data_IF_095145895911
#
_entry.id   IF_095145895911
#
_cell.length_a   1.000
_cell.length_b   1.000
_cell.length_c   1.000
_cell.angle_alpha   90.00
_cell.angle_beta   90.00
_cell.angle_gamma   90.00
#
_symmetry.space_group_name_H-M   'P 1'
#
loop_
_entity.id
_entity.type
_entity.pdbx_description
1 polymer ?
#
# COMPACT_ATOMS: atom_id res chain seq x y z
N UNK A 1 -26.43 -9.63 -2.47
CA UNK A 1 -25.71 -10.37 -0.86
C UNK A 1 -27.07 -10.19 0.43
N UNK A 2 -28.01 -10.52 1.26
CA UNK A 2 -29.51 -10.18 1.37
C UNK A 2 -29.18 -8.83 2.42
N UNK A 3 -27.83 -7.92 2.59
CA UNK A 3 -27.72 -7.09 3.68
C UNK A 3 -27.71 -7.26 5.24
N UNK A 4 -28.00 -8.42 5.16
CA UNK A 4 -28.15 -9.06 6.57
C UNK A 4 -26.90 -9.02 7.59
N UNK A 5 -26.49 -8.63 8.77
CA UNK A 5 -25.40 -8.44 9.52
C UNK A 5 -25.21 -10.47 10.29
N UNK A 6 -24.10 -10.66 10.36
CA UNK A 6 -24.28 -11.90 10.97
C UNK A 6 -23.14 -11.81 11.65
N UNK A 7 -22.76 -12.69 12.66
CA UNK A 7 -22.02 -12.40 13.74
C UNK A 7 -21.27 -14.06 13.68
N UNK A 8 -19.46 -13.97 13.63
CA UNK A 8 -19.35 -14.74 13.57
C UNK A 8 -17.93 -15.15 14.75
N UNK A 9 -18.33 -16.33 16.06
CA UNK A 9 -17.33 -16.44 16.70
C UNK A 9 -16.13 -16.87 16.42
N UNK A 10 -14.51 -16.38 16.98
CA UNK A 10 -13.67 -16.98 16.31
C UNK A 10 -12.68 -16.66 17.76
N UNK A 11 -11.45 -17.63 18.20
CA UNK A 11 -11.01 -17.39 19.09
C UNK A 11 -9.93 -16.34 18.74
N UNK A 12 -9.31 -16.67 17.45
CA UNK A 12 -8.44 -15.60 16.48
C UNK A 12 -8.76 -15.64 15.46
N UNK A 13 -8.49 -14.12 14.90
CA UNK A 13 -9.06 -13.46 13.85
C UNK A 13 -8.22 -13.06 13.26
N UNK A 14 -7.58 -13.59 11.65
CA UNK A 14 -6.67 -12.92 10.90
C UNK A 14 -6.90 -12.15 9.98
N UNK A 15 -6.22 -11.02 9.79
CA UNK A 15 -6.49 -9.92 8.72
C UNK A 15 -5.88 -9.92 7.20
N UNK A 16 -6.79 -10.77 6.48
CA UNK A 16 -5.86 -10.73 5.02
C UNK A 16 -6.38 -10.20 4.03
N UNK A 17 -7.01 -9.14 3.78
CA UNK A 17 -7.69 -8.63 2.77
C UNK A 17 -6.91 -7.27 1.76
N UNK A 18 -5.66 -7.50 1.90
CA UNK A 18 -4.80 -6.32 1.29
C UNK A 18 -4.48 -5.08 1.99
N UNK A 19 -3.46 -4.53 2.16
CA UNK A 19 -3.46 -3.39 2.85
C UNK A 19 -4.23 -2.56 3.26
N UNK A 20 -5.09 -1.91 2.22
CA UNK A 20 -5.59 -0.48 2.22
C UNK A 20 -6.94 -1.38 2.84
N UNK A 21 -7.54 -2.63 2.96
CA UNK A 21 -8.84 -3.08 3.01
C UNK A 21 -8.54 -3.10 4.53
N UNK A 22 -7.37 -3.78 4.92
CA UNK A 22 -7.01 -3.96 5.87
C UNK A 22 -7.01 -2.60 7.10
N UNK A 23 -6.25 -1.57 6.52
CA UNK A 23 -5.91 -0.10 7.73
C UNK A 23 -7.87 -0.09 7.44
N UNK A 24 -8.17 0.01 6.28
CA UNK A 24 -10.16 0.92 6.46
C UNK A 24 -11.01 -0.68 7.87
N UNK A 25 -10.61 -1.69 7.24
CA UNK A 25 -11.28 -2.38 8.45
C UNK A 25 -11.29 -1.84 10.08
N UNK A 26 -10.07 -1.93 10.41
CA UNK A 26 -9.14 -1.58 11.29
C UNK A 26 -9.49 -0.33 12.07
N UNK A 27 -9.40 0.53 10.97
CA UNK A 27 -9.84 2.28 11.65
C UNK A 27 -11.72 2.24 11.84
N UNK A 28 -12.51 1.44 11.07
CA UNK A 28 -13.90 1.45 11.37
C UNK A 28 -14.30 0.74 12.11
N UNK A 29 -13.45 -0.44 12.68
CA UNK A 29 -13.46 -1.22 14.05
C UNK A 29 -13.09 -0.55 15.18
N UNK A 30 -12.25 0.66 15.21
CA UNK A 30 -11.42 1.40 16.39
C UNK A 30 -10.56 0.45 17.07
N UNK A 31 -9.80 -0.13 16.38
CA UNK A 31 -8.65 -0.86 16.80
C UNK A 31 -7.31 -0.11 16.52
N UNK A 32 -6.15 -0.36 17.19
CA UNK A 32 -5.05 0.16 16.99
C UNK A 32 -5.07 2.05 17.08
N UNK A 33 -4.00 2.48 16.82
CA UNK A 33 -4.21 3.64 16.98
C UNK A 33 -4.15 4.39 15.61
N UNK A 34 -4.95 4.98 15.41
CA UNK A 34 -4.88 5.63 14.01
C UNK A 34 -3.29 6.69 13.87
N UNK A 35 -2.63 7.22 13.06
CA UNK A 35 -1.98 7.64 12.92
C UNK A 35 -2.61 9.29 12.47
N UNK A 36 -1.71 9.96 13.39
CA UNK A 36 -1.79 11.66 13.36
C UNK A 36 -0.83 12.17 12.91
N UNK A 37 -0.75 12.62 11.70
CA UNK A 37 0.16 13.25 11.00
C UNK A 37 0.80 14.86 11.99
N UNK A 38 0.22 15.36 12.73
CA UNK A 38 0.17 16.63 13.66
C UNK A 38 1.30 16.62 14.72
N UNK A 39 1.05 15.04 15.18
CA UNK A 39 1.65 14.61 16.63
C UNK A 39 2.71 13.77 16.50
N UNK A 40 2.75 12.87 14.84
CA UNK A 40 3.55 12.01 14.36
C UNK A 40 3.31 10.63 15.35
N UNK A 41 1.81 10.46 16.37
CA UNK A 41 1.69 9.26 16.85
C UNK A 41 0.91 8.65 16.78
N UNK A 42 0.63 7.10 16.51
CA UNK A 42 -0.36 5.99 16.09
C UNK A 42 0.23 5.11 14.75
N UNK A 43 -0.13 4.25 14.27
CA UNK A 43 0.17 3.45 14.00
C UNK A 43 -0.25 2.65 12.68
N UNK A 44 -2.06 3.02 12.64
CA UNK A 44 -2.76 2.42 11.67
C UNK A 44 -2.66 3.47 10.81
N UNK A 45 -2.70 2.57 9.37
CA UNK A 45 -2.23 4.42 8.57
C UNK A 45 -1.24 4.91 7.84
N UNK A 46 0.03 4.58 8.54
CA UNK A 46 0.95 4.87 8.63
C UNK A 46 2.04 4.20 7.38
N UNK A 47 2.94 4.51 6.80
CA UNK A 47 4.07 4.29 6.40
C UNK A 47 3.86 3.23 5.08
N UNK A 48 2.36 3.94 4.27
CA UNK A 48 2.27 3.19 2.96
C UNK A 48 3.78 3.15 2.30
N UNK A 49 3.81 2.10 1.57
CA UNK A 49 5.44 2.11 0.57
C UNK A 49 5.09 1.19 -0.44
N UNK A 50 4.78 1.81 -1.42
CA UNK A 50 4.44 0.54 -2.84
C UNK A 50 5.38 1.33 -4.06
N UNK A 51 5.69 0.08 -4.70
CA UNK A 51 6.14 0.38 -5.70
C UNK A 51 5.52 0.53 -7.30
N UNK A 52 5.84 1.93 -6.93
CA UNK A 52 5.47 2.86 -8.58
C UNK A 52 5.73 2.53 -9.76
N UNK A 53 4.79 1.33 -9.80
CA UNK A 53 5.25 0.75 -11.60
C UNK A 53 4.85 1.95 -12.99
N UNK A 54 5.21 3.08 -12.33
CA UNK A 54 4.70 4.30 -13.69
C UNK A 54 5.83 4.69 -13.88
N UNK A 55 6.00 5.22 -14.84
CA UNK A 55 7.19 5.97 -15.57
C UNK A 55 8.11 5.00 -17.48
N UNK A 56 7.59 3.99 -17.61
CA UNK A 56 8.22 3.82 -18.56
C UNK A 56 8.32 4.69 -19.74
N UNK A 57 9.44 4.98 -20.39
CA UNK A 57 9.72 6.03 -21.09
C UNK A 57 10.59 5.27 -22.37
N UNK A 58 9.89 4.71 -23.64
CA UNK A 58 10.53 4.38 -24.37
C UNK A 58 11.08 4.97 -25.41
N UNK A 59 12.60 4.85 -25.40
CA UNK A 59 13.85 6.12 -26.15
C UNK A 59 14.15 5.02 -27.60
N UNK A 60 13.95 5.71 -28.78
CA UNK A 60 14.64 5.09 -29.71
C UNK A 60 15.96 6.16 -29.90
N UNK A 61 16.76 5.45 -30.45
CA UNK A 61 18.21 6.36 -30.76
C UNK A 61 18.84 5.47 -31.73
N UNK A 62 19.60 6.03 -32.87
CA UNK A 62 20.59 5.52 -33.77
C UNK A 62 22.17 4.85 -33.10
N UNK A 63 22.54 5.88 -32.49
CA UNK A 63 24.11 5.41 -31.65
C UNK A 63 23.89 5.98 -30.11
N UNK A 64 22.68 5.93 -29.17
CA UNK A 64 22.89 6.74 -28.02
C UNK A 64 22.35 5.64 -27.34
N UNK A 65 22.17 5.39 -25.72
CA UNK A 65 21.52 4.97 -24.98
C UNK A 65 21.27 5.19 -23.69
N UNK A 66 20.28 5.16 -22.94
CA UNK A 66 20.10 5.79 -21.49
C UNK A 66 21.25 5.52 -20.49
N UNK A 67 21.27 6.10 -19.94
CA UNK A 67 22.11 6.15 -18.84
C UNK A 67 21.62 5.64 -17.53
N UNK A 68 21.57 4.54 -17.14
CA UNK A 68 21.02 3.76 -15.87
C UNK A 68 22.02 3.68 -14.17
N UNK A 69 22.75 4.60 -14.52
CA UNK A 69 23.83 4.96 -13.67
C UNK A 69 23.30 5.11 -12.20
N UNK A 70 22.16 5.81 -12.16
CA UNK A 70 21.73 6.63 -11.33
C UNK A 70 20.09 6.75 -11.95
N UNK A 71 19.54 6.05 -11.79
CA UNK A 71 17.87 5.89 -12.21
C UNK A 71 16.83 5.79 -11.28
N UNK A 72 15.78 5.97 -11.44
CA UNK A 72 14.64 5.90 -10.81
C UNK A 72 14.66 4.67 -10.34
N UNK A 73 13.85 4.50 -8.83
CA UNK A 73 13.46 2.72 -7.87
C UNK A 73 12.60 2.02 -9.39
N UNK A 74 11.91 2.83 -10.11
CA UNK A 74 10.73 1.98 -11.45
C UNK A 74 11.79 1.19 -12.10
N UNK A 75 13.48 1.98 -12.53
CA UNK A 75 14.18 0.91 -13.50
C UNK A 75 14.36 -0.49 -13.42
N UNK A 76 14.15 -0.76 -11.60
CA UNK A 76 14.82 -2.27 -11.93
C UNK A 76 13.16 -3.16 -11.56
N UNK A 77 12.15 -2.33 -12.25
CA UNK A 77 11.09 -3.47 -12.92
C UNK A 77 11.31 -3.27 -14.04
N UNK A 78 11.03 -5.15 -14.59
CA UNK A 78 10.90 -5.63 -15.86
C UNK A 78 9.41 -6.46 -15.97
#
# INVERSE_FOLDING_TARGET
TTGEEIEQPADIVVVTSYEFNNIRLLLMSGLGMPYDPSTGRGVIGKNYAYQVMKGNAIGFFDNKEFNTFAGAGALGVV
#
